data_IF_606855497828
#
_entry.id   IF_606855497828
#
_cell.length_a   1.000
_cell.length_b   1.000
_cell.length_c   1.000
_cell.angle_alpha   90.00
_cell.angle_beta   90.00
_cell.angle_gamma   90.00
#
_symmetry.space_group_name_H-M   'P 1'
#
loop_
_entity.id
_entity.type
_entity.pdbx_description
1 polymer ?
#
# COMPACT_ATOMS: atom_id res chain seq x y z
N UNK A 1 15.43 -19.65 17.98
CA UNK A 1 14.18 -18.74 16.89
C UNK A 1 15.17 -18.23 16.15
N UNK A 2 15.09 -18.21 15.06
CA UNK A 2 16.13 -17.16 13.68
C UNK A 2 14.73 -16.12 13.70
N UNK A 3 15.20 -14.99 12.90
CA UNK A 3 14.07 -13.90 12.29
C UNK A 3 13.71 -14.53 11.56
N UNK A 4 11.86 -14.66 11.70
CA UNK A 4 11.08 -14.38 10.62
C UNK A 4 10.64 -13.17 9.98
N UNK A 5 10.37 -13.15 9.02
CA UNK A 5 9.96 -11.54 8.46
C UNK A 5 8.79 -11.63 8.41
N UNK A 6 8.28 -10.37 8.52
CA UNK A 6 7.09 -9.65 8.50
C UNK A 6 6.28 -10.28 7.56
N UNK A 7 4.98 -10.27 8.12
CA UNK A 7 3.72 -10.81 7.19
C UNK A 7 2.96 -9.58 6.91
N UNK A 8 2.82 -9.40 5.59
CA UNK A 8 1.32 -8.80 5.26
C UNK A 8 0.03 -9.34 5.02
N UNK A 9 -1.11 -8.87 5.64
CA UNK A 9 -2.10 -10.16 5.50
C UNK A 9 -3.54 -8.11 5.01
N UNK A 10 -3.69 -8.25 3.58
CA UNK A 10 -4.12 -7.02 3.59
C UNK A 10 -5.79 -7.95 3.52
N UNK A 11 -6.67 -6.89 4.08
CA UNK A 11 -8.21 -7.11 3.57
C UNK A 11 -8.53 -7.21 2.27
N UNK A 12 -7.98 -6.45 1.51
CA UNK A 12 -8.19 -5.84 0.25
C UNK A 12 -7.10 -5.49 -0.61
N UNK A 13 -6.71 -5.93 -1.48
CA UNK A 13 -5.51 -5.72 -2.66
C UNK A 13 -5.66 -5.28 -3.71
N UNK A 14 -7.21 -4.88 -3.84
CA UNK A 14 -7.85 -3.85 -4.88
C UNK A 14 -8.19 -2.87 -5.03
N UNK A 15 -7.54 -1.91 -5.45
CA UNK A 15 -7.90 -0.48 -5.38
C UNK A 15 -8.59 0.14 -6.81
N UNK A 16 -9.42 1.36 -6.23
CA UNK A 16 -9.60 2.24 -7.81
C UNK A 16 -9.80 3.67 -7.14
N UNK A 17 -8.93 4.39 -7.87
CA UNK A 17 -8.92 6.19 -7.99
C UNK A 17 -9.31 6.89 -9.54
N UNK A 18 -9.53 7.84 -9.25
CA UNK A 18 -10.28 8.48 -10.05
C UNK A 18 -8.76 9.16 -11.25
N UNK A 19 -8.70 9.49 -12.06
CA UNK A 19 -7.89 10.11 -12.82
C UNK A 19 -7.51 11.44 -12.56
N UNK A 20 -8.74 11.77 -11.85
CA UNK A 20 -8.09 13.57 -12.05
C UNK A 20 -7.73 13.88 -10.22
N UNK A 21 -6.95 12.91 -9.09
CA UNK A 21 -6.51 12.76 -8.05
C UNK A 21 -5.65 13.65 -8.49
N UNK A 22 -5.32 14.68 -6.99
CA UNK A 22 -3.76 15.08 -7.33
C UNK A 22 -2.54 14.33 -6.42
N UNK A 23 -1.22 15.26 -6.32
CA UNK A 23 -0.45 14.27 -5.86
C UNK A 23 -0.55 14.60 -4.42
N UNK A 24 -0.08 13.60 -3.43
CA UNK A 24 -0.52 12.86 -1.94
C UNK A 24 -1.43 13.19 -1.84
N UNK A 25 -2.21 12.59 -2.54
CA UNK A 25 -4.38 11.27 -2.08
C UNK A 25 -3.52 10.25 -2.10
N UNK A 26 -4.18 9.68 -0.90
CA UNK A 26 -4.02 8.40 -0.12
C UNK A 26 -4.88 7.62 -0.99
N UNK A 27 -4.38 6.90 -1.33
CA UNK A 27 -4.91 5.18 -1.69
C UNK A 27 -5.32 4.07 -0.92
N UNK A 28 -4.19 3.62 -0.14
CA UNK A 28 -4.68 2.99 0.95
C UNK A 28 -3.20 2.94 1.56
N UNK A 29 -3.64 1.71 3.01
CA UNK A 29 -2.35 1.71 3.81
C UNK A 29 -2.07 0.19 4.11
N UNK A 30 -0.73 -0.10 3.94
CA UNK A 30 -0.33 -0.99 4.21
C UNK A 30 0.25 -1.81 5.48
N UNK A 31 -0.22 -3.09 6.34
CA UNK A 31 0.14 -2.99 7.50
C UNK A 31 0.85 -4.54 7.48
N UNK A 32 1.53 -4.79 8.06
CA UNK A 32 2.64 -5.73 8.35
C UNK A 32 2.70 -6.61 10.25
N UNK A 33 2.87 -7.51 10.32
CA UNK A 33 3.04 -8.32 11.54
C UNK A 33 4.41 -8.55 11.46
N UNK A 34 5.40 -8.55 12.52
CA UNK A 34 6.49 -9.83 12.38
C UNK A 34 6.11 -10.70 13.47
N UNK A 35 6.35 -11.96 13.66
CA UNK A 35 6.14 -12.88 14.07
C UNK A 35 6.72 -12.87 15.79
N UNK A 36 8.09 -12.32 15.01
CA UNK A 36 9.23 -12.37 16.52
C UNK A 36 8.64 -10.91 17.41
N UNK A 37 7.83 -10.31 17.12
CA UNK A 37 6.81 -9.36 17.97
C UNK A 37 7.59 -7.91 17.99
N UNK A 38 8.31 -7.24 16.91
CA UNK A 38 8.98 -6.15 16.37
C UNK A 38 8.32 -5.71 15.40
N UNK A 39 6.84 -5.37 15.65
CA UNK A 39 6.32 -4.72 14.91
C UNK A 39 6.20 -3.06 14.86
N UNK A 40 6.66 -2.70 15.91
CA UNK A 40 7.02 -1.22 15.75
C UNK A 40 8.13 -0.27 14.82
N UNK A 41 8.86 -1.56 14.09
CA UNK A 41 9.75 -1.17 13.47
C UNK A 41 10.16 -1.65 12.15
N UNK A 42 9.17 -1.69 11.69
CA UNK A 42 8.92 -2.71 9.88
C UNK A 42 8.86 -1.45 9.10
N UNK A 43 9.68 -1.34 7.99
CA UNK A 43 9.86 -0.81 6.83
C UNK A 43 9.21 -0.67 5.97
N UNK A 44 8.68 0.34 4.89
CA UNK A 44 7.57 -0.52 3.67
C UNK A 44 8.47 0.55 2.55
N UNK A 45 8.59 -0.06 1.58
CA UNK A 45 8.84 0.14 0.27
C UNK A 45 8.84 -0.57 -1.12
N UNK A 46 8.72 0.22 -2.24
CA UNK A 46 8.36 -0.83 -3.44
C UNK A 46 9.65 -1.17 -4.10
N UNK A 47 9.21 -2.55 -4.26
CA UNK A 47 10.34 -2.79 -5.50
C UNK A 47 10.87 -1.96 -6.60
N UNK A 48 10.13 -1.29 -7.15
CA UNK A 48 10.77 -0.26 -8.67
C UNK A 48 9.75 0.78 -8.25
N UNK A 49 9.99 1.35 -8.73
CA UNK A 49 9.78 3.16 -8.95
C UNK A 49 8.28 2.92 -9.68
N UNK A 50 7.21 3.35 -8.86
CA UNK A 50 5.90 3.61 -9.33
C UNK A 50 5.44 5.10 -9.42
N UNK A 51 4.74 5.78 -10.37
CA UNK A 51 3.61 7.01 -10.19
C UNK A 51 2.99 7.05 -8.30
N UNK A 52 3.47 6.01 -7.01
CA UNK A 52 2.92 6.27 -6.10
C UNK A 52 4.77 6.68 -5.64
N UNK A 53 3.94 7.01 -4.04
CA UNK A 53 5.38 6.91 -2.64
C UNK A 53 4.50 5.88 -1.50
N UNK A 54 5.35 5.13 -0.81
CA UNK A 54 5.12 5.01 0.27
C UNK A 54 5.48 5.34 1.79
N UNK A 55 5.14 5.61 2.57
CA UNK A 55 5.89 6.10 3.73
C UNK A 55 5.07 5.92 5.21
N UNK A 56 5.75 4.66 6.07
CA UNK A 56 5.18 4.32 7.45
C UNK A 56 3.70 3.26 6.75
N UNK A 57 4.03 2.61 5.45
CA UNK A 57 2.68 1.87 5.23
C UNK A 57 1.86 3.03 4.58
N UNK A 58 1.61 4.20 4.48
CA UNK A 58 0.61 4.86 3.48
C UNK A 58 1.12 5.09 2.31
N UNK A 59 0.09 4.57 1.53
CA UNK A 59 0.39 4.90 -0.19
C UNK A 59 -0.06 6.06 -0.67
N UNK A 60 0.22 6.98 -1.23
CA UNK A 60 -0.05 8.03 -1.89
C UNK A 60 0.33 8.45 -3.47
N UNK A 61 -0.29 8.84 -4.31
CA UNK A 61 0.04 9.61 -5.36
C UNK A 61 1.34 10.77 -5.48
N UNK A 62 2.26 9.77 -5.78
CA UNK A 62 3.87 10.43 -6.50
C UNK A 62 3.60 11.47 -7.14
N UNK A 63 2.89 11.07 -8.53
CA UNK A 63 2.97 11.89 -9.67
C UNK A 63 1.44 11.48 -10.38
N UNK A 64 0.71 13.20 -10.27
CA UNK A 64 -0.73 12.79 -10.40
C UNK A 64 -0.58 12.44 -12.83
N UNK A 65 0.32 13.39 -12.79
CA UNK A 65 0.69 13.39 -14.74
C UNK A 65 0.90 12.12 -15.51
N UNK A 66 1.08 11.06 -14.27
CA UNK A 66 1.59 9.72 -15.45
C UNK A 66 0.25 8.72 -14.64
N UNK A 67 -0.81 9.27 -14.66
CA UNK A 67 -1.74 8.52 -14.10
C UNK A 67 -3.24 9.01 -15.39
N UNK A 68 -3.22 7.98 -16.39
CA UNK A 68 -4.16 8.01 -17.59
C UNK A 68 -5.50 6.72 -17.30
N UNK A 69 -6.43 7.42 -17.93
CA UNK A 69 -7.92 6.90 -17.61
C UNK A 69 -7.43 4.90 -18.17
N UNK A 70 -8.08 4.23 -17.38
CA UNK A 70 -8.10 2.45 -17.89
C UNK A 70 -6.57 2.15 -17.42
N UNK A 71 -5.44 2.47 -16.54
CA UNK A 71 -4.43 2.13 -16.71
C UNK A 71 -4.48 1.33 -15.05
N UNK A 72 -3.46 0.55 -15.07
CA UNK A 72 -3.72 -0.68 -13.66
C UNK A 72 -2.61 -0.59 -13.85
N UNK A 73 -2.15 -0.31 -12.20
CA UNK A 73 -0.80 -0.57 -11.45
C UNK A 73 -0.95 -1.93 -10.92
N UNK A 74 0.27 -2.68 -10.53
CA UNK A 74 0.29 -3.83 -9.94
C UNK A 74 1.90 -3.27 -9.02
N UNK A 75 1.21 -3.32 -8.15
CA UNK A 75 2.47 -2.27 -6.85
C UNK A 75 2.89 -3.28 -5.78
N UNK A 76 4.36 -3.67 -6.21
CA UNK A 76 4.77 -4.53 -5.10
C UNK A 76 5.51 -3.88 -4.34
N UNK A 77 4.65 -4.01 -2.74
CA UNK A 77 5.25 -3.78 -1.69
C UNK A 77 6.05 -4.92 -0.88
N UNK A 78 7.40 -4.07 -0.25
CA UNK A 78 8.28 -4.75 0.65
C UNK A 78 7.56 -4.16 2.17
N UNK A 79 7.42 -5.14 2.85
CA UNK A 79 8.15 -5.01 4.37
C UNK A 79 9.22 -5.56 4.91
N UNK A 80 10.39 -5.14 5.61
CA UNK A 80 11.29 -5.53 5.91
C UNK A 80 11.54 -4.89 7.71
N UNK A 81 11.62 -5.83 8.20
CA UNK A 81 12.31 -5.83 10.02
C UNK A 81 13.67 -4.99 9.65
N UNK A 82 13.94 -4.76 11.34
CA UNK A 82 15.29 -4.40 12.02
C UNK A 82 16.55 -4.91 11.49
N UNK A 83 16.15 -6.11 11.37
CA UNK A 83 16.75 -7.17 11.14
C UNK A 83 17.44 -7.75 9.82
N UNK A 84 16.78 -7.47 8.75
CA UNK A 84 16.79 -7.45 7.35
C UNK A 84 15.76 -8.70 7.13
N UNK A 85 15.16 -9.44 7.95
CA UNK A 85 13.68 -10.15 7.03
C UNK A 85 12.81 -9.44 5.98
N UNK A 86 12.35 -9.77 5.18
CA UNK A 86 11.70 -9.08 4.31
C UNK A 86 10.63 -10.17 3.40
N UNK A 87 9.19 -9.99 2.89
CA UNK A 87 8.31 -10.24 2.59
C UNK A 87 7.77 -9.77 1.69
N UNK A 88 7.46 -9.53 0.68
CA UNK A 88 6.71 -8.99 -0.26
C UNK A 88 4.88 -9.54 -0.84
N UNK A 89 4.11 -7.88 -0.86
CA UNK A 89 3.09 -8.44 -1.74
C UNK A 89 2.24 -7.22 -2.68
N UNK A 90 1.47 -8.26 -3.82
CA UNK A 90 1.27 -7.32 -4.42
C UNK A 90 0.15 -6.58 -4.89
N UNK A 91 -0.39 -5.32 -4.94
CA UNK A 91 -1.86 -4.41 -4.64
C UNK A 91 -1.91 -3.87 -6.17
N UNK A 92 -3.09 -4.13 -6.61
CA UNK A 92 -3.57 -3.54 -8.11
C UNK A 92 -4.45 -2.06 -7.47
N UNK A 93 -4.18 -1.35 -8.71
CA UNK A 93 -4.24 0.20 -8.09
C UNK A 93 -4.84 0.58 -9.75
N UNK A 94 -6.36 0.43 -9.87
CA UNK A 94 -7.59 0.98 -11.24
C UNK A 94 -7.16 2.38 -11.45
N UNK A 95 -7.05 3.25 -12.65
CA UNK A 95 -7.31 4.64 -12.74
C UNK A 95 -8.62 4.55 -13.33
N UNK A 96 -10.28 4.81 -13.14
CA UNK A 96 -11.15 4.40 -13.55
C UNK A 96 -11.72 6.46 -13.37
N UNK A 97 -11.70 6.85 -14.74
CA UNK A 97 -12.28 7.88 -15.03
C UNK A 97 -13.51 8.32 -15.17
N UNK A 98 -14.82 7.18 -14.28
CA UNK A 98 -15.52 7.32 -13.85
C UNK A 98 -16.61 6.96 -12.89
N UNK A 99 -15.39 6.77 -11.97
CA UNK A 99 -15.17 6.40 -10.29
C UNK A 99 -16.78 6.94 -9.55
N UNK A 100 -17.20 6.56 -9.23
CA UNK A 100 -18.54 7.54 -8.57
C UNK A 100 -17.68 8.77 -7.31
N UNK A 101 -18.36 9.42 -7.00
CA UNK A 101 -18.16 10.53 -6.01
C UNK A 101 -18.16 9.43 -4.52
N UNK A 102 -16.60 9.93 -3.91
CA UNK A 102 -16.95 9.17 -2.80
C UNK A 102 -16.82 7.53 -2.59
N UNK A 103 -16.61 7.07 -3.80
CA UNK A 103 -16.24 4.99 -3.95
C UNK A 103 -14.79 4.97 -3.87
N UNK A 104 -14.06 6.05 -3.76
CA UNK A 104 -12.49 5.32 -3.38
C UNK A 104 -12.48 5.24 -1.87
N UNK A 105 -12.38 3.51 -1.70
CA UNK A 105 -12.14 2.70 -0.52
C UNK A 105 -10.71 2.98 -0.07
N UNK A 106 -10.26 3.67 1.29
CA UNK A 106 -9.33 3.67 1.79
C UNK A 106 -9.56 2.37 2.54
N UNK A 107 -8.06 1.81 3.12
CA UNK A 107 -8.37 0.97 4.09
C UNK A 107 -8.32 1.66 5.85
N UNK A 108 -9.52 2.34 5.91
CA UNK A 108 -9.75 2.48 7.43
C UNK A 108 -9.52 0.94 8.26
N UNK A 109 -8.36 0.54 9.15
CA UNK A 109 -7.89 -0.87 9.91
C UNK A 109 -8.65 -0.28 10.88
N UNK A 110 -10.33 -0.43 11.26
CA UNK A 110 -10.96 -0.49 12.31
C UNK A 110 -10.09 -1.72 13.11
N UNK A 111 -9.54 -0.98 14.06
CA UNK A 111 -9.03 -1.58 15.17
C UNK A 111 -9.88 -2.06 16.38
N UNK A 112 -10.49 -3.44 16.06
CA UNK A 112 -11.42 -3.88 17.26
C UNK A 112 -10.38 -4.17 17.90
N UNK A 113 -10.28 -3.65 18.85
CA UNK A 113 -9.61 -4.06 19.94
C UNK A 113 -10.43 -5.67 20.98
N UNK A 114 -10.00 -6.89 21.25
CA UNK A 114 -10.05 -7.65 21.63
C UNK A 114 -9.05 -8.15 22.69
#
# INVERSE_FOLDING_TARGET
MGNEPPEITPEEDAFSILETVTDGTEVFTVEATDPDGDNEAITYSFTEDYPFAIDDGVVTVADSEELEADDSFELEVEATDELGASSTETFTVEIDPNLPPNSMKMNIALLLLN
#
